data_IF_345041226201
#
_entry.id   IF_345041226201
#
_cell.length_a   1.000
_cell.length_b   1.000
_cell.length_c   1.000
_cell.angle_alpha   90.00
_cell.angle_beta   90.00
_cell.angle_gamma   90.00
#
_symmetry.space_group_name_H-M   'P 1'
#
loop_
_entity.id
_entity.type
_entity.pdbx_description
1 polymer ?
#
# COMPACT_ATOMS: atom_id res chain seq x y z
N UNK A 1 -38.29 -4.57 -28.18
CA UNK A 1 -37.52 -4.01 -27.13
C UNK A 1 -36.26 -4.35 -27.29
N UNK A 2 -35.40 -5.02 -28.56
CA UNK A 2 -34.21 -5.29 -28.06
C UNK A 2 -32.93 -3.95 -29.12
N UNK A 3 -33.77 -3.14 -29.57
CA UNK A 3 -33.03 -2.22 -30.83
C UNK A 3 -32.40 -0.70 -29.67
N UNK A 4 -33.48 -0.37 -29.13
CA UNK A 4 -33.18 0.42 -28.40
C UNK A 4 -32.37 0.57 -27.11
N UNK A 5 -32.53 -0.87 -26.29
CA UNK A 5 -31.35 -0.93 -25.62
C UNK A 5 -29.65 -1.48 -25.72
N UNK A 6 -30.07 -1.82 -26.79
CA UNK A 6 -28.47 -2.01 -27.26
C UNK A 6 -27.86 -0.67 -27.74
N UNK A 7 -28.71 0.15 -28.13
CA UNK A 7 -27.96 1.64 -28.63
C UNK A 7 -27.49 2.48 -26.86
N UNK A 8 -28.54 2.20 -25.90
CA UNK A 8 -28.50 2.62 -25.04
C UNK A 8 -26.83 2.06 -24.34
N UNK A 9 -26.86 0.69 -23.90
CA UNK A 9 -26.59 -0.04 -23.33
C UNK A 9 -25.03 0.02 -22.83
N UNK A 10 -23.94 0.57 -24.11
CA UNK A 10 -22.64 1.49 -24.12
C UNK A 10 -22.79 2.30 -23.05
N UNK A 11 -23.73 3.77 -23.58
CA UNK A 11 -23.82 4.68 -22.48
C UNK A 11 -23.47 4.23 -21.46
N UNK A 12 -24.62 3.91 -20.86
CA UNK A 12 -24.78 3.87 -19.73
C UNK A 12 -24.15 2.86 -19.14
N UNK A 13 -23.23 1.62 -19.64
CA UNK A 13 -22.26 1.17 -19.26
C UNK A 13 -20.54 2.10 -18.85
N UNK A 14 -20.74 3.08 -19.78
CA UNK A 14 -19.58 3.60 -19.57
C UNK A 14 -19.82 4.94 -18.29
N UNK A 15 -20.91 5.60 -18.20
CA UNK A 15 -21.10 6.28 -17.24
C UNK A 15 -21.34 5.56 -15.88
N UNK A 16 -21.77 4.27 -15.79
CA UNK A 16 -21.73 3.37 -14.34
C UNK A 16 -20.20 3.53 -14.24
N UNK A 17 -19.09 3.22 -15.36
CA UNK A 17 -17.55 2.96 -15.31
C UNK A 17 -17.04 4.48 -14.57
N UNK A 18 -17.65 5.69 -14.99
CA UNK A 18 -16.89 6.52 -14.95
C UNK A 18 -17.36 7.02 -12.96
N UNK A 19 -18.60 6.77 -12.74
CA UNK A 19 -19.32 6.87 -11.09
C UNK A 19 -18.51 6.04 -10.75
N UNK A 20 -18.29 4.75 -11.38
CA UNK A 20 -17.00 4.19 -10.04
C UNK A 20 -15.66 4.05 -10.27
N UNK A 21 -15.12 4.81 -11.22
CA UNK A 21 -13.82 5.39 -11.39
C UNK A 21 -13.77 6.63 -10.01
N UNK A 22 -14.63 7.66 -9.67
CA UNK A 22 -15.01 8.37 -9.03
C UNK A 22 -14.78 8.34 -7.95
N UNK A 23 -16.08 7.33 -7.33
CA UNK A 23 -16.21 6.80 -5.95
C UNK A 23 -14.80 6.08 -5.72
N UNK A 24 -14.25 4.96 -6.20
CA UNK A 24 -12.98 4.45 -6.13
C UNK A 24 -11.84 5.74 -5.28
N UNK A 25 -12.03 6.91 -6.32
CA UNK A 25 -10.79 8.02 -6.25
C UNK A 25 -11.72 8.87 -4.85
N UNK A 26 -12.46 9.08 -4.47
CA UNK A 26 -12.94 8.78 -3.03
C UNK A 26 -13.20 8.52 -1.97
N UNK A 27 -12.75 6.71 -1.94
CA UNK A 27 -12.68 6.25 -1.31
C UNK A 27 -13.56 4.60 -1.01
N UNK A 28 -14.18 4.92 -1.68
CA UNK A 28 -15.51 3.91 -2.18
C UNK A 28 -14.82 1.94 -2.15
N UNK A 29 -15.30 1.47 -1.28
CA UNK A 29 -15.21 0.05 -1.38
C UNK A 29 -15.84 -0.71 -2.80
N UNK A 30 -15.01 -2.29 -3.30
CA UNK A 30 -16.25 -2.52 -4.43
C UNK A 30 -17.55 -3.47 -3.86
N UNK A 31 -17.53 -3.34 -1.98
CA UNK A 31 -18.87 -3.97 -1.38
C UNK A 31 -19.46 -2.37 -1.63
N UNK A 32 -19.15 -1.08 -1.45
CA UNK A 32 -20.17 0.38 -1.57
C UNK A 32 -20.53 0.45 -2.93
N UNK A 33 -19.81 -0.04 -4.01
CA UNK A 33 -19.99 -0.13 -5.32
C UNK A 33 -21.46 -1.35 -5.75
N UNK A 34 -20.71 -2.31 -5.25
CA UNK A 34 -21.49 -3.61 -5.58
C UNK A 34 -23.43 -3.19 -4.79
N UNK A 35 -23.26 -2.33 -3.55
CA UNK A 35 -24.08 -2.62 -2.50
C UNK A 35 -24.89 -0.88 -3.25
N UNK A 36 -24.43 -0.16 -3.98
CA UNK A 36 -24.62 0.83 -4.78
C UNK A 36 -25.54 0.95 -6.20
N UNK A 37 -25.22 -0.07 -6.65
CA UNK A 37 -25.73 -0.90 -8.17
C UNK A 37 -26.83 -2.29 -8.27
N UNK A 38 -27.22 -3.09 -6.56
CA UNK A 38 -27.66 -4.27 -6.47
C UNK A 38 -27.20 -5.50 -6.99
N UNK A 39 -25.53 -5.27 -7.26
CA UNK A 39 -24.70 -6.38 -6.99
C UNK A 39 -23.66 -6.83 -6.18
N UNK A 40 -23.23 -8.52 -6.33
CA UNK A 40 -22.03 -8.33 -5.05
C UNK A 40 -20.36 -7.72 -5.05
N UNK A 41 -20.09 -7.72 -4.15
CA UNK A 41 -18.64 -7.48 -3.82
C UNK A 41 -17.57 -8.41 -4.83
N UNK A 42 -18.38 -9.15 -5.34
CA UNK A 42 -16.81 -10.25 -6.37
C UNK A 42 -17.46 -9.50 -8.16
N UNK A 43 -19.07 -9.36 -8.11
CA UNK A 43 -19.13 -9.12 -9.14
C UNK A 43 -18.42 -7.73 -10.01
N UNK A 44 -18.86 -6.80 -8.59
CA UNK A 44 -18.01 -5.24 -8.63
C UNK A 44 -16.58 -4.89 -9.13
N UNK A 45 -15.80 -6.21 -8.24
CA UNK A 45 -14.59 -6.10 -8.89
C UNK A 45 -14.09 -7.16 -9.60
N UNK A 46 -14.76 -7.85 -9.88
CA UNK A 46 -14.58 -8.49 -11.57
C UNK A 46 -14.61 -7.26 -12.69
N UNK A 47 -15.86 -6.34 -12.50
CA UNK A 47 -16.44 -5.39 -13.53
C UNK A 47 -15.47 -3.95 -13.56
N UNK A 48 -15.00 -3.57 -11.75
CA UNK A 48 -14.52 -2.04 -12.33
C UNK A 48 -13.12 -2.35 -11.63
N UNK A 49 -12.54 -3.65 -11.26
CA UNK A 49 -11.47 -3.89 -11.00
C UNK A 49 -10.65 -2.62 -11.34
N UNK A 50 -9.88 -3.00 -12.31
CA UNK A 50 -9.36 -2.22 -13.15
C UNK A 50 -9.30 -0.52 -13.58
N UNK A 51 -10.62 0.37 -12.90
CA UNK A 51 -10.71 1.40 -12.56
C UNK A 51 -9.69 1.92 -11.24
N UNK A 52 -9.28 0.81 -10.93
CA UNK A 52 -8.82 1.46 -9.17
C UNK A 52 -7.36 2.65 -9.69
N UNK A 53 -6.79 2.10 -10.43
CA UNK A 53 -5.95 2.71 -11.01
C UNK A 53 -4.35 1.91 -10.52
N UNK A 54 -3.57 2.08 -10.84
CA UNK A 54 -1.97 1.57 -10.15
C UNK A 54 -1.75 2.36 -8.55
N UNK A 55 -1.55 1.21 -7.70
CA UNK A 55 -1.66 1.34 -6.63
C UNK A 55 0.09 1.50 -6.13
N UNK A 56 0.41 1.73 -5.30
CA UNK A 56 1.69 1.87 -4.87
C UNK A 56 1.88 1.83 -3.30
N UNK A 57 2.68 0.99 -3.46
CA UNK A 57 3.55 0.53 -1.69
C UNK A 57 5.11 1.08 -1.22
N UNK A 58 5.24 1.81 -0.10
CA UNK A 58 6.20 1.80 -0.12
C UNK A 58 6.91 0.17 0.29
N UNK A 59 8.06 -0.10 -0.15
CA UNK A 59 8.54 -1.95 0.31
C UNK A 59 10.25 -1.47 0.88
N UNK A 60 10.34 -1.67 1.85
CA UNK A 60 11.65 -1.41 3.11
C UNK A 60 12.05 -2.36 2.97
N UNK A 61 13.11 -3.08 2.35
CA UNK A 61 13.88 -4.38 3.06
C UNK A 61 15.04 -3.95 3.80
N UNK A 62 15.07 -5.23 4.75
CA UNK A 62 15.98 -4.84 5.90
C UNK A 62 16.64 -6.33 5.91
N UNK A 63 17.86 -7.02 6.60
CA UNK A 63 18.51 -7.66 6.96
C UNK A 63 18.31 -7.98 8.16
N UNK A 64 17.51 -9.07 9.16
CA UNK A 64 18.54 -9.41 10.67
C UNK A 64 19.38 -9.18 10.98
N UNK A 65 20.10 -8.07 11.12
CA UNK A 65 21.20 -8.00 12.00
C UNK A 65 21.12 -7.09 12.59
N UNK A 66 20.88 -7.55 14.25
CA UNK A 66 21.04 -7.00 15.54
C UNK A 66 22.65 -7.03 15.42
N UNK A 67 23.40 -5.58 15.08
CA UNK A 67 24.63 -5.22 15.44
C UNK A 67 24.52 -3.46 16.26
N UNK A 68 25.01 -3.49 17.65
CA UNK A 68 25.20 -2.40 17.83
C UNK A 68 25.45 -1.80 16.80
N UNK A 69 24.90 -0.24 16.94
CA UNK A 69 25.23 1.12 16.21
C UNK A 69 27.04 1.77 17.02
N UNK A 70 27.59 1.88 16.43
CA UNK A 70 28.76 2.33 16.46
C UNK A 70 28.27 4.07 16.90
N UNK A 71 28.23 4.61 17.81
CA UNK A 71 28.04 5.92 18.63
C UNK A 71 27.55 6.93 17.69
N UNK A 72 28.56 7.05 16.57
CA UNK A 72 28.48 8.02 15.54
C UNK A 72 27.26 7.54 13.47
N UNK A 73 27.04 6.14 14.05
CA UNK A 73 26.41 5.70 12.34
C UNK A 73 25.21 5.72 12.78
N UNK A 74 23.97 6.42 13.04
CA UNK A 74 22.59 5.90 12.61
C UNK A 74 21.99 5.48 11.45
N UNK A 75 23.20 5.23 10.26
CA UNK A 75 22.81 4.01 9.24
C UNK A 75 23.35 2.94 9.72
N UNK A 76 23.82 2.32 11.08
CA UNK A 76 24.30 0.89 11.07
C UNK A 76 23.24 0.29 12.05
N UNK A 77 21.99 0.65 11.89
CA UNK A 77 21.13 -0.01 12.81
C UNK A 77 20.57 -0.12 11.50
N UNK A 78 20.92 -1.84 10.98
CA UNK A 78 20.60 -2.61 10.28
C UNK A 78 19.90 -3.51 11.03
N UNK A 79 19.04 -3.70 11.74
CA UNK A 79 18.23 -4.97 11.92
C UNK A 79 16.86 -5.04 12.53
N UNK A 80 16.64 -5.62 13.71
CA UNK A 80 14.94 -5.74 14.68
C UNK A 80 16.36 -5.09 15.36
N UNK A 81 15.42 -4.04 16.18
CA UNK A 81 15.77 -3.52 17.18
C UNK A 81 15.11 -4.21 18.13
N UNK A 82 13.99 -4.35 18.25
CA UNK A 82 12.76 -4.72 19.24
C UNK A 82 12.36 -3.45 19.90
N UNK A 83 11.63 -3.90 20.12
CA UNK A 83 10.75 -2.70 21.67
C UNK A 83 10.31 -1.20 21.26
N UNK A 84 10.73 -0.06 21.59
CA UNK A 84 10.03 1.52 21.34
C UNK A 84 11.11 1.33 19.63
N UNK A 85 12.01 1.01 19.93
CA UNK A 85 12.58 1.72 18.46
C UNK A 85 12.24 1.33 17.39
N UNK A 86 11.68 -0.27 17.27
CA UNK A 86 11.52 -0.23 15.80
C UNK A 86 10.75 0.18 14.97
N UNK A 87 9.72 1.10 15.58
CA UNK A 87 9.39 2.16 14.19
C UNK A 87 10.21 3.03 13.46
N UNK A 88 10.72 3.64 14.15
CA UNK A 88 11.93 4.73 13.74
C UNK A 88 13.15 3.76 12.85
N UNK A 89 13.32 2.44 13.22
CA UNK A 89 14.38 2.15 12.70
C UNK A 89 13.50 1.54 11.42
N UNK A 90 12.14 1.02 11.19
CA UNK A 90 11.74 0.73 10.38
C UNK A 90 11.41 1.85 9.10
N UNK A 91 11.01 2.73 9.12
CA UNK A 91 10.88 4.17 8.67
C UNK A 91 12.33 4.47 7.76
N UNK A 92 13.82 4.08 8.55
CA UNK A 92 14.32 4.57 7.67
C UNK A 92 14.65 6.26 6.97
N UNK A 93 15.66 6.24 6.64
CA UNK A 93 15.33 7.22 5.76
C UNK A 93 16.09 6.97 3.92
N UNK A 94 14.78 6.83 3.01
CA UNK A 94 14.85 6.61 1.99
C UNK A 94 14.51 7.95 0.85
N UNK A 95 15.28 7.69 -0.30
CA UNK A 95 15.29 8.61 -1.63
C UNK A 95 13.78 8.17 -1.98
N UNK A 96 12.23 8.74 -1.80
CA UNK A 96 10.92 8.62 -2.05
C UNK A 96 10.69 9.51 -3.37
N UNK A 97 10.12 9.09 -4.10
CA UNK A 97 9.88 9.87 -4.61
C UNK A 97 8.55 10.81 -5.27
N UNK A 98 8.83 11.96 -5.46
CA UNK A 98 7.01 13.02 -5.39
C UNK A 98 5.63 12.28 -5.26
N UNK A 99 5.82 11.67 -6.74
CA UNK A 99 4.78 10.08 -7.09
C UNK A 99 4.16 9.53 -6.09
N UNK A 100 5.28 8.74 -5.76
CA UNK A 100 5.24 8.08 -4.19
C UNK A 100 4.73 8.23 -3.07
N UNK A 101 5.35 9.50 -2.57
CA UNK A 101 4.45 10.38 -1.30
C UNK A 101 2.75 11.12 -1.57
N UNK A 102 2.77 10.91 -3.01
CA UNK A 102 1.04 11.42 -2.81
C UNK A 102 0.39 10.22 -3.25
N UNK A 103 0.70 9.08 -3.37
CA UNK A 103 0.24 7.79 -3.55
C UNK A 103 0.27 7.06 -3.00
N UNK A 104 1.20 6.64 -2.19
CA UNK A 104 1.46 5.75 -1.31
C UNK A 104 0.51 5.62 -0.35
N UNK A 105 -0.26 4.57 -0.27
CA UNK A 105 -1.28 4.55 1.37
C UNK A 105 -0.48 3.94 2.27
N UNK A 106 0.43 2.86 2.01
CA UNK A 106 1.05 1.90 2.86
C UNK A 106 2.58 1.62 2.66
N UNK A 107 3.38 0.89 3.63
CA UNK A 107 4.69 0.85 4.01
C UNK A 107 4.71 -0.63 4.20
N UNK A 108 5.26 -1.55 3.97
CA UNK A 108 5.60 -2.94 3.62
C UNK A 108 6.96 -2.87 3.95
N UNK A 109 7.45 -3.69 5.37
CA UNK A 109 8.70 -4.14 5.77
C UNK A 109 9.13 -5.36 5.65
N UNK A 110 9.94 -5.75 4.91
CA UNK A 110 10.69 -7.35 4.50
C UNK A 110 11.61 -6.99 5.54
N UNK A 111 11.83 -8.31 6.38
CA UNK A 111 13.19 -8.89 6.90
C UNK A 111 13.38 -10.24 6.12
N UNK A 112 14.83 -9.95 5.79
CA UNK A 112 15.61 -11.64 5.53
C UNK A 112 14.72 -12.01 4.19
N UNK A 113 13.59 -11.00 3.31
CA UNK A 113 12.93 -11.27 2.26
C UNK A 113 11.53 -11.93 2.55
N UNK A 114 11.19 -11.69 3.95
CA UNK A 114 9.44 -12.18 4.35
C UNK A 114 8.91 -10.94 4.83
N UNK A 115 7.89 -10.75 4.47
CA UNK A 115 7.40 -9.71 5.26
C UNK A 115 6.87 -9.57 6.42
N UNK A 116 7.23 -8.83 7.02
CA UNK A 116 7.25 -9.13 8.72
C UNK A 116 6.11 -8.04 9.52
N UNK A 117 5.83 -6.98 8.67
CA UNK A 117 5.32 -5.69 9.26
C UNK A 117 4.68 -4.44 8.02
N UNK A 118 3.57 -4.65 7.85
CA UNK A 118 2.34 -3.13 7.35
C UNK A 118 2.12 -2.22 8.17
N UNK A 119 2.79 -1.06 7.69
CA UNK A 119 1.81 0.40 7.91
C UNK A 119 1.28 1.09 7.32
N UNK A 120 0.08 1.51 7.76
CA UNK A 120 -0.51 2.67 6.92
C UNK A 120 -0.01 4.13 7.01
N UNK A 121 0.37 4.74 6.19
CA UNK A 121 1.07 6.10 6.02
C UNK A 121 -0.07 6.80 6.28
N UNK A 122 0.03 7.16 7.32
CA UNK A 122 -0.87 8.58 7.45
C UNK A 122 -0.75 9.80 6.34
N UNK A 123 -1.92 10.58 5.53
CA UNK A 123 -2.36 11.24 4.07
C UNK A 123 -1.50 12.77 4.32
N UNK A 124 -0.45 12.74 4.11
CA UNK A 124 0.40 14.15 4.31
C UNK A 124 2.21 13.46 5.59
N UNK A 125 1.61 12.40 5.96
CA UNK A 125 2.84 12.14 7.16
C UNK A 125 3.94 11.93 6.48
N UNK A 126 4.98 12.73 5.69
CA UNK A 126 5.94 12.54 5.40
C UNK A 126 6.67 13.76 6.10
N UNK A 127 8.10 13.24 6.80
CA UNK A 127 9.47 13.92 7.09
C UNK A 127 10.62 13.63 6.15
N UNK A 128 11.05 14.95 6.33
CA UNK A 128 12.11 15.54 5.18
C UNK A 128 13.57 15.58 6.12
N UNK A 129 14.56 15.22 5.46
CA UNK A 129 15.87 15.64 5.94
C UNK A 129 16.69 16.39 4.95
N UNK A 130 15.85 16.67 3.75
CA UNK A 130 15.91 17.74 3.11
C UNK A 130 16.71 16.64 1.44
N UNK A 131 16.98 15.46 1.91
CA UNK A 131 17.73 14.64 0.73
C UNK A 131 16.82 13.69 0.48
N UNK A 132 16.50 13.19 1.54
CA UNK A 132 15.64 11.50 1.71
C UNK A 132 14.16 12.22 2.43
N UNK A 133 13.53 11.00 2.88
CA UNK A 133 12.13 10.79 3.07
C UNK A 133 11.89 9.77 4.06
N UNK A 134 11.12 10.06 4.81
CA UNK A 134 10.36 8.77 5.87
C UNK A 134 9.60 9.05 6.24
N UNK A 135 8.27 8.15 5.96
CA UNK A 135 7.02 8.04 6.49
C UNK A 135 6.60 8.46 7.91
N UNK A 136 5.51 9.00 8.30
CA UNK A 136 4.60 8.58 9.59
C UNK A 136 3.43 7.69 9.36
N UNK A 137 3.08 6.56 9.98
CA UNK A 137 2.22 5.13 10.22
C UNK A 137 1.11 6.57 10.93
N UNK A 138 0.03 6.01 10.69
CA UNK A 138 -1.26 5.66 11.77
C UNK A 138 -1.20 5.42 12.58
N UNK A 139 -1.07 5.96 14.15
CA UNK A 139 -0.82 5.64 15.35
C UNK A 139 0.63 5.60 15.96
N UNK A 140 1.75 5.61 14.90
CA UNK A 140 2.97 5.37 14.84
C UNK A 140 3.43 3.60 15.06
N UNK A 141 2.37 2.67 14.38
CA UNK A 141 2.29 1.11 14.50
C UNK A 141 2.11 0.49 13.28
N UNK A 142 2.60 -0.67 13.42
CA UNK A 142 1.83 -1.72 12.43
C UNK A 142 0.53 -2.28 12.47
N UNK A 143 -0.16 -2.47 11.31
CA UNK A 143 -1.45 -2.76 10.97
C UNK A 143 -1.26 -4.23 11.65
N UNK A 144 -2.51 -4.84 11.98
CA UNK A 144 -2.99 -5.74 12.64
C UNK A 144 -2.96 -6.70 11.78
N UNK A 145 -2.63 -8.23 12.01
CA UNK A 145 -2.47 -9.09 10.88
C UNK A 145 -3.68 -9.32 10.04
N UNK A 146 -5.12 -9.33 10.80
CA UNK A 146 -6.11 -9.13 10.44
C UNK A 146 -6.80 -8.25 9.26
N UNK A 147 -6.35 -6.39 9.72
CA UNK A 147 -6.46 -5.79 8.76
C UNK A 147 -5.65 -5.90 7.38
N UNK A 148 -4.41 -6.64 7.45
CA UNK A 148 -3.70 -6.90 6.01
C UNK A 148 -4.14 -8.04 5.63
N UNK A 149 -5.05 -8.98 6.20
CA UNK A 149 -5.83 -9.85 4.99
C UNK A 149 -6.57 -9.58 4.84
N UNK A 150 -7.54 -8.69 5.79
CA UNK A 150 -8.67 -7.94 4.65
C UNK A 150 -8.25 -7.18 3.15
N UNK A 151 -7.40 -6.17 3.36
CA UNK A 151 -6.43 -5.44 2.76
C UNK A 151 -6.06 -6.02 1.23
N UNK A 152 -5.30 -7.05 1.67
CA UNK A 152 -4.80 -7.65 0.45
C UNK A 152 -6.09 -9.01 -0.08
N UNK A 153 -6.84 -9.06 1.06
CA UNK A 153 -8.36 -9.82 0.09
C UNK A 153 -9.29 -9.13 -0.77
N UNK A 154 -9.07 -7.24 -0.24
CA UNK A 154 -9.32 -6.49 -1.20
C UNK A 154 -8.61 -5.76 -2.47
N UNK A 155 -7.48 -6.40 -1.94
CA UNK A 155 -6.81 -5.86 -3.92
C UNK A 155 -5.99 -4.38 -3.46
N UNK A 156 -6.20 -3.74 -1.98
CA UNK A 156 -5.44 -2.90 -1.37
C UNK A 156 -4.03 -2.85 -1.03
N UNK A 157 -3.57 -3.85 -1.09
CA UNK A 157 -2.55 -4.35 -0.33
C UNK A 157 -1.60 -5.72 -1.22
N UNK A 158 -0.89 -5.71 -2.14
CA UNK A 158 -0.09 -7.03 -2.54
C UNK A 158 0.03 -7.77 -1.42
N UNK A 159 0.83 -8.12 -0.40
CA UNK A 159 0.95 -8.96 0.54
C UNK A 159 0.29 -9.14 2.24
N UNK A 160 0.64 -10.33 2.34
CA UNK A 160 0.09 -10.87 3.77
C UNK A 160 1.85 -10.87 4.78
N UNK A 161 1.34 -10.65 5.46
CA UNK A 161 2.58 -11.21 6.66
C UNK A 161 3.11 -12.53 6.38
N UNK A 162 4.17 -12.64 6.59
CA UNK A 162 4.79 -14.01 6.13
C UNK A 162 5.25 -14.82 4.50
N UNK A 163 4.24 -13.26 4.06
CA UNK A 163 4.39 -13.61 2.20
C UNK A 163 6.04 -13.15 1.85
N UNK A 164 6.91 -13.83 0.78
CA UNK A 164 8.04 -13.78 0.40
C UNK A 164 7.84 -12.72 -0.48
N UNK A 165 9.07 -11.69 0.06
CA UNK A 165 9.01 -10.28 -0.32
C UNK A 165 10.51 -10.10 -1.12
N UNK A 166 10.63 -10.69 -2.05
CA UNK A 166 12.15 -10.52 -2.54
C UNK A 166 12.96 -9.35 -2.69
N UNK A 167 14.11 -9.39 -1.81
CA UNK A 167 15.02 -8.55 -1.47
C UNK A 167 15.94 -8.87 -2.68
N UNK A 168 16.04 -6.84 -3.43
CA UNK A 168 16.33 -7.17 -4.85
C UNK A 168 18.53 -6.62 -4.33
N UNK A 169 18.92 -7.85 -4.62
CA UNK A 169 20.39 -7.09 -3.59
C UNK A 169 20.92 -5.83 -4.20
N UNK A 170 20.92 -5.05 -3.67
CA UNK A 170 21.99 -3.36 -3.41
C UNK A 170 20.33 -2.91 -3.10
N UNK A 171 19.42 -2.92 -3.25
CA UNK A 171 17.54 -2.26 -2.83
C UNK A 171 17.01 -2.34 -1.87
N UNK A 172 17.67 -1.19 -0.72
CA UNK A 172 16.80 -1.42 0.52
C UNK A 172 15.52 -0.83 0.13
N UNK A 173 15.20 0.37 -0.18
CA UNK A 173 13.92 0.86 -0.63
C UNK A 173 13.67 0.64 -1.98
N UNK A 174 12.52 0.19 -1.97
CA UNK A 174 11.65 0.35 -3.87
C UNK A 174 10.15 0.46 -3.48
N UNK A 175 9.68 1.43 -4.52
CA UNK A 175 7.99 1.46 -4.42
C UNK A 175 7.86 0.93 -5.46
N UNK A 176 6.57 -0.37 -4.97
CA UNK A 176 6.28 -1.38 -5.58
C UNK A 176 4.81 -1.33 -6.23
N UNK A 177 4.35 -1.40 -7.28
CA UNK A 177 3.06 -0.77 -8.04
C UNK A 177 2.72 -2.27 -8.52
N UNK A 178 1.06 -2.31 -8.25
CA UNK A 178 0.51 -3.03 -8.37
C UNK A 178 -0.91 -2.69 -8.74
#
# INVERSE_FOLDING_TARGET
MGALEAKLRPAVDGMMADCAALALAHGATFEDLGTAVGITRQAASHRWGHLRGERIVVVISRRDRSHPAPEHDSRARVGEVGGSGQYDADRGWWPIGADVRAAAAHAVIAVDGEVRRVYAIDTGGWDSDGRKWRFRAVDDRPLPAQEIDRLHTAGDLPYRLGDPCPTKAGGAYRPERF
#
